data_IF_495401074637
#
_entry.id   IF_495401074637
#
_cell.length_a   1.000
_cell.length_b   1.000
_cell.length_c   1.000
_cell.angle_alpha   90.00
_cell.angle_beta   90.00
_cell.angle_gamma   90.00
#
_symmetry.space_group_name_H-M   'P 1'
#
loop_
_entity.id
_entity.type
_entity.pdbx_description
1 polymer ?
#
# COMPACT_ATOMS: atom_id res chain seq x y z
N UNK A 1 -11.06 17.28 5.86
CA UNK A 1 -11.76 16.31 4.92
C UNK A 1 -11.27 16.65 3.58
N UNK A 2 -10.12 15.82 3.32
CA UNK A 2 -8.87 16.12 1.78
C UNK A 2 -9.12 15.06 1.15
N UNK A 3 -10.10 14.32 1.09
CA UNK A 3 -10.11 13.27 -0.01
C UNK A 3 -11.98 13.14 0.21
N UNK A 4 -12.29 11.79 0.82
CA UNK A 4 -14.13 11.04 0.37
C UNK A 4 -14.26 12.48 0.06
N UNK A 5 -14.70 12.91 1.56
CA UNK A 5 -15.52 14.41 1.80
C UNK A 5 -16.15 15.11 0.51
N UNK A 6 -14.35 15.48 0.13
CA UNK A 6 -14.45 16.53 -0.86
C UNK A 6 -15.09 16.14 -2.77
N UNK A 7 -14.64 14.75 -2.96
CA UNK A 7 -15.14 13.99 -3.85
C UNK A 7 -16.59 13.59 -3.79
N UNK A 8 -17.05 13.43 -2.87
CA UNK A 8 -18.27 13.02 -2.82
C UNK A 8 -19.53 14.57 -3.23
N UNK A 9 -19.32 15.81 -3.07
CA UNK A 9 -20.05 16.98 -3.33
C UNK A 9 -20.14 16.68 -4.56
N UNK A 10 -21.24 16.72 -5.13
CA UNK A 10 -22.01 16.55 -6.40
C UNK A 10 -21.18 17.77 -7.89
N UNK A 11 -21.26 19.18 -7.22
CA UNK A 11 -20.55 19.97 -8.18
C UNK A 11 -18.49 19.44 -8.32
N UNK A 12 -18.09 18.79 -7.33
CA UNK A 12 -16.69 18.67 -6.82
C UNK A 12 -16.49 17.20 -8.38
N UNK A 13 -17.44 16.26 -7.82
CA UNK A 13 -17.49 14.87 -8.46
C UNK A 13 -17.89 15.29 -10.01
N UNK A 14 -18.82 15.79 -10.39
CA UNK A 14 -18.82 16.34 -11.47
C UNK A 14 -17.50 16.63 -12.73
N UNK A 15 -16.82 17.46 -11.93
CA UNK A 15 -15.49 17.80 -12.36
C UNK A 15 -14.16 16.41 -12.55
N UNK A 16 -14.13 15.97 -11.07
CA UNK A 16 -13.27 15.33 -10.70
C UNK A 16 -13.53 13.73 -11.05
N UNK A 17 -14.55 13.36 -11.47
CA UNK A 17 -15.08 11.83 -11.50
C UNK A 17 -14.33 10.95 -12.46
N UNK A 18 -13.74 9.81 -11.92
CA UNK A 18 -12.45 9.37 -12.54
C UNK A 18 -11.35 9.71 -13.04
N UNK A 19 -11.10 10.56 -12.24
CA UNK A 19 -9.70 11.99 -12.48
C UNK A 19 -8.55 11.30 -11.03
N UNK A 20 -7.59 11.26 -11.15
CA UNK A 20 -6.16 11.21 -10.48
C UNK A 20 -6.81 11.61 -8.92
N UNK A 21 -7.40 12.72 -8.38
CA UNK A 21 -8.05 12.75 -7.38
C UNK A 21 -8.63 11.86 -6.53
N UNK A 22 -9.30 11.10 -7.28
CA UNK A 22 -10.33 10.00 -7.09
C UNK A 22 -9.28 8.72 -7.04
N UNK A 23 -8.39 8.27 -7.28
CA UNK A 23 -7.17 7.66 -7.50
C UNK A 23 -6.30 7.85 -5.91
N UNK A 24 -6.29 9.05 -5.68
CA UNK A 24 -5.54 9.63 -4.25
C UNK A 24 -6.24 8.82 -3.49
N UNK A 25 -7.93 8.80 -3.44
CA UNK A 25 -8.76 8.61 -2.47
C UNK A 25 -9.24 7.59 -2.25
N UNK A 26 -9.27 6.51 -3.58
CA UNK A 26 -8.91 5.18 -3.22
C UNK A 26 -7.63 4.75 -2.44
N UNK A 27 -7.05 4.82 -3.07
CA UNK A 27 -5.62 4.42 -1.99
C UNK A 27 -5.13 4.79 -0.91
N UNK A 28 -5.28 5.85 -0.40
CA UNK A 28 -5.42 6.26 0.92
C UNK A 28 -6.74 5.57 1.66
N UNK A 29 -7.94 5.57 0.91
CA UNK A 29 -9.05 5.06 2.12
C UNK A 29 -8.60 3.04 2.06
N UNK A 30 -8.46 2.80 0.82
CA UNK A 30 -8.22 1.37 0.87
C UNK A 30 -6.51 0.90 1.74
N UNK A 31 -5.76 1.83 1.65
CA UNK A 31 -4.69 1.05 2.33
C UNK A 31 -4.46 1.70 3.55
N UNK A 32 -4.61 3.18 3.40
CA UNK A 32 -4.09 3.65 4.69
C UNK A 32 -5.42 3.59 5.97
N UNK A 33 -6.73 3.20 5.58
CA UNK A 33 -7.58 3.09 6.66
C UNK A 33 -7.65 1.17 6.53
N UNK A 34 -8.53 0.66 5.78
CA UNK A 34 -8.51 -0.53 6.13
C UNK A 34 -7.14 -1.52 5.44
N UNK A 35 -6.21 -1.70 4.84
CA UNK A 35 -4.96 -1.68 4.92
C UNK A 35 -4.43 -2.18 6.06
N UNK A 36 -3.93 -1.10 6.75
CA UNK A 36 -3.40 -1.09 8.02
C UNK A 36 -4.30 -1.46 9.03
N UNK A 37 -5.56 -1.44 9.44
CA UNK A 37 -6.18 -2.18 10.14
C UNK A 37 -6.19 -3.87 9.97
N UNK A 38 -6.39 -4.23 8.88
CA UNK A 38 -5.96 -5.54 8.63
C UNK A 38 -4.58 -6.04 8.90
N UNK A 39 -3.69 -5.31 8.53
CA UNK A 39 -2.22 -5.55 9.18
C UNK A 39 -2.13 -5.84 10.79
N UNK A 40 -2.78 -4.46 11.55
CA UNK A 40 -2.61 -4.87 12.34
C UNK A 40 -3.82 -6.12 13.13
N UNK A 41 -4.71 -6.73 12.76
CA UNK A 41 -5.45 -7.75 13.11
C UNK A 41 -4.42 -8.55 13.08
N UNK A 42 -3.89 -9.14 11.64
CA UNK A 42 -2.61 -10.09 11.58
C UNK A 42 -1.80 -10.17 12.65
N UNK A 43 -1.29 -9.04 13.31
CA UNK A 43 -0.44 -8.96 14.28
C UNK A 43 -0.95 -8.91 15.34
N UNK A 44 -2.38 -8.93 15.95
CA UNK A 44 -3.01 -9.13 17.18
C UNK A 44 -3.48 -10.70 17.23
N UNK A 45 -3.70 -11.36 16.07
CA UNK A 45 -3.53 -13.10 15.91
C UNK A 45 -2.61 -13.79 15.95
N UNK A 46 -1.43 -12.49 15.42
CA UNK A 46 -0.42 -13.52 15.55
C UNK A 46 0.74 -13.40 16.99
N UNK A 47 0.10 -12.67 17.41
CA UNK A 47 0.86 -12.39 18.75
C UNK A 47 -0.03 -13.07 19.67
N UNK A 48 -0.89 -12.73 19.93
CA UNK A 48 -2.10 -13.82 21.03
C UNK A 48 -1.71 -15.24 20.25
N UNK A 49 -1.53 -16.02 19.03
CA UNK A 49 -1.01 -17.19 18.21
C UNK A 49 0.43 -17.36 19.52
N UNK A 50 1.48 -16.51 19.44
CA UNK A 50 2.44 -16.56 20.02
C UNK A 50 2.81 -16.59 20.60
N UNK A 51 1.98 -16.47 21.88
CA UNK A 51 1.71 -16.27 23.34
C UNK A 51 2.68 -16.86 24.42
N UNK A 52 3.01 -17.86 23.93
CA UNK A 52 4.24 -18.69 24.70
C UNK A 52 5.61 -19.10 24.16
N UNK A 53 5.64 -18.18 23.22
CA UNK A 53 7.11 -17.93 22.65
C UNK A 53 7.91 -16.76 23.07
N UNK A 54 8.91 -16.54 23.93
CA UNK A 54 9.81 -15.47 24.51
C UNK A 54 10.36 -14.26 22.88
N UNK A 55 10.05 -14.78 21.95
CA UNK A 55 11.27 -14.02 21.23
C UNK A 55 10.05 -13.72 20.02
N UNK A 56 8.74 -12.88 20.14
CA UNK A 56 8.30 -12.13 19.18
C UNK A 56 8.51 -10.67 18.90
N UNK A 57 9.09 -10.01 18.06
CA UNK A 57 10.13 -9.51 17.54
C UNK A 57 9.18 -8.30 16.96
N UNK A 58 8.63 -6.89 17.38
CA UNK A 58 8.06 -5.90 16.84
C UNK A 58 8.54 -5.21 15.94
N UNK A 59 10.40 -5.50 15.57
CA UNK A 59 11.23 -4.14 14.91
C UNK A 59 10.85 -4.01 13.57
N UNK A 60 11.15 -5.37 12.97
CA UNK A 60 10.68 -5.47 11.37
C UNK A 60 9.07 -4.93 11.60
N UNK A 61 8.17 -5.46 12.14
CA UNK A 61 7.11 -4.91 11.64
C UNK A 61 6.65 -3.46 11.61
N UNK A 62 7.34 -2.85 12.93
CA UNK A 62 7.03 -1.37 12.97
C UNK A 62 8.02 -0.57 11.52
N UNK A 63 8.88 -1.11 11.64
CA UNK A 63 10.14 -0.66 10.45
C UNK A 63 8.94 -0.75 9.15
N UNK A 64 8.08 -1.76 8.62
CA UNK A 64 7.58 -1.97 7.36
C UNK A 64 6.57 -0.80 7.41
N UNK A 65 5.69 -0.35 9.20
CA UNK A 65 4.40 0.51 9.25
C UNK A 65 4.98 1.48 8.69
N UNK A 66 6.12 2.18 8.96
CA UNK A 66 6.54 3.54 9.38
C UNK A 66 7.12 3.85 7.45
N UNK A 67 7.30 2.49 6.94
CA UNK A 67 8.05 2.52 5.50
C UNK A 67 6.58 2.78 4.63
N UNK A 68 5.52 2.09 4.73
CA UNK A 68 4.49 2.08 3.94
C UNK A 68 3.39 3.25 4.17
N UNK A 69 3.59 3.70 5.06
CA UNK A 69 3.24 5.30 5.97
C UNK A 69 3.75 6.32 4.98
N UNK A 70 5.29 6.62 5.24
CA UNK A 70 6.27 6.85 4.46
C UNK A 70 5.60 7.19 2.90
N UNK A 71 5.64 5.76 1.88
CA UNK A 71 5.33 5.74 1.00
C UNK A 71 3.57 6.20 0.32
N UNK A 72 2.36 6.01 1.53
CA UNK A 72 1.37 6.97 0.64
C UNK A 72 1.70 8.37 0.94
N UNK A 73 2.31 9.04 1.45
CA UNK A 73 2.59 10.60 2.04
C UNK A 73 3.51 10.86 0.42
N UNK A 74 4.53 10.30 0.30
CA UNK A 74 5.02 10.10 -1.00
C UNK A 74 4.13 9.97 -2.46
N UNK A 75 3.50 9.34 -2.37
CA UNK A 75 2.25 9.07 -3.53
C UNK A 75 1.62 10.32 -3.40
N UNK A 76 0.67 11.12 -2.20
CA UNK A 76 0.03 12.24 -2.30
C UNK A 76 0.95 13.42 -2.78
N UNK A 77 1.87 13.29 -2.08
CA UNK A 77 2.91 14.54 -2.24
C UNK A 77 3.52 14.72 -3.72
N UNK A 78 3.98 13.41 -4.48
CA UNK A 78 4.67 13.92 -5.19
C UNK A 78 4.11 13.15 -6.35
N UNK A 79 3.01 12.53 -7.03
CA UNK A 79 2.02 12.31 -7.81
C UNK A 79 0.80 12.73 -7.88
N UNK A 80 -0.29 12.08 -6.80
CA UNK A 80 -1.66 12.38 -6.58
C UNK A 80 -2.26 14.14 -6.58
N UNK A 81 -1.40 14.65 -6.14
CA UNK A 81 -1.65 16.11 -5.59
C UNK A 81 -1.51 16.95 -6.82
N UNK A 82 -0.15 16.68 -7.15
CA UNK A 82 0.90 17.28 -8.43
C UNK A 82 -0.47 16.75 -9.69
N UNK A 83 -1.07 16.35 -10.01
CA UNK A 83 -1.24 15.49 -11.11
C UNK A 83 -2.45 15.76 -11.21
N UNK A 84 -3.29 15.70 -9.90
CA UNK A 84 -5.09 15.45 -9.47
C UNK A 84 -5.53 16.84 -9.64
N UNK A 85 -5.11 17.80 -8.88
CA UNK A 85 -5.26 19.45 -8.90
C UNK A 85 -5.71 20.00 -9.94
N UNK A 86 -4.07 20.06 -11.26
CA UNK A 86 -3.83 20.42 -12.76
C UNK A 86 -5.18 19.59 -13.35
N UNK A 87 -4.87 18.36 -12.75
CA UNK A 87 -6.37 17.69 -13.88
C UNK A 87 -7.62 17.97 -13.37
N UNK A 88 -7.99 18.43 -12.46
CA UNK A 88 -9.69 19.02 -12.41
C UNK A 88 -9.66 20.61 -12.91
N UNK A 89 -8.84 21.02 -12.84
CA UNK A 89 -8.78 22.41 -13.73
C UNK A 89 -9.24 22.31 -15.11
N UNK A 90 -8.26 21.65 -15.69
CA UNK A 90 -8.40 21.23 -16.78
C UNK A 90 -9.29 20.63 -17.48
N UNK A 91 -10.23 19.54 -16.58
CA UNK A 91 -11.65 19.20 -17.11
C UNK A 91 -12.49 20.95 -16.53
N UNK A 92 -12.12 21.53 -15.73
CA UNK A 92 -13.00 22.83 -15.49
C UNK A 92 -13.24 23.46 -17.19
N UNK A 93 -11.72 24.00 -17.42
CA UNK A 93 -11.27 25.08 -18.22
C UNK A 93 -11.88 24.55 -20.02
N UNK A 94 -11.18 23.29 -20.10
CA UNK A 94 -11.58 22.62 -21.28
C UNK A 94 -12.32 21.27 -21.52
N UNK A 95 -12.83 20.94 -20.60
CA UNK A 95 -13.61 19.20 -20.43
C UNK A 95 -13.05 18.52 -19.93
N UNK A 96 -13.61 17.14 -20.03
CA UNK A 96 -12.97 16.19 -19.06
C UNK A 96 -12.42 15.18 -20.72
N UNK A 97 -12.98 15.36 -21.79
CA UNK A 97 -11.63 14.82 -22.79
C UNK A 97 -10.42 15.28 -23.17
N UNK A 98 -10.00 16.67 -23.19
CA UNK A 98 -9.05 17.17 -22.92
C UNK A 98 -8.55 16.80 -21.34
N UNK A 99 -8.69 17.12 -20.45
CA UNK A 99 -8.17 16.22 -19.33
C UNK A 99 -7.53 14.72 -19.03
N UNK A 100 -7.99 14.11 -19.56
CA UNK A 100 -7.79 12.86 -20.68
C UNK A 100 -7.15 12.24 -21.47
N UNK A 101 -7.01 13.61 -22.51
CA UNK A 101 -5.79 13.64 -23.52
C UNK A 101 -4.33 13.20 -23.70
N UNK A 102 -3.86 12.94 -24.65
CA UNK A 102 -2.33 12.76 -24.16
C UNK A 102 -1.51 13.95 -24.13
N UNK A 103 -1.98 15.08 -24.81
CA UNK A 103 -1.37 16.70 -24.50
C UNK A 103 -1.50 16.76 -23.25
N UNK A 104 -2.61 16.76 -22.30
CA UNK A 104 -2.42 16.86 -20.98
C UNK A 104 -1.52 15.80 -20.34
N UNK A 105 -1.72 14.57 -20.49
CA UNK A 105 -0.36 13.79 -19.75
C UNK A 105 0.96 14.40 -20.44
N UNK A 106 1.29 14.62 -20.93
CA UNK A 106 2.61 15.33 -21.52
C UNK A 106 3.37 16.49 -20.71
N UNK A 107 2.27 17.22 -20.17
CA UNK A 107 2.73 18.02 -19.00
C UNK A 107 2.62 17.87 -17.75
N UNK A 108 2.41 16.44 -17.27
CA UNK A 108 2.34 15.90 -15.95
C UNK A 108 3.36 14.89 -16.03
N UNK A 109 4.56 14.70 -16.91
CA UNK A 109 5.58 13.20 -16.97
C UNK A 109 6.06 13.32 -15.80
N UNK A 110 6.84 14.41 -15.55
CA UNK A 110 7.95 14.65 -14.68
C UNK A 110 7.12 13.61 -13.10
N UNK A 111 5.55 13.93 -12.53
CA UNK A 111 5.38 14.02 -11.23
C UNK A 111 4.93 12.16 -11.89
N UNK A 112 4.69 11.50 -12.90
CA UNK A 112 4.17 10.69 -13.24
C UNK A 112 5.44 9.89 -12.92
N UNK A 113 6.82 9.73 -13.39
CA UNK A 113 7.58 9.32 -12.77
C UNK A 113 8.34 9.66 -10.84
N UNK A 114 8.00 10.62 -10.95
CA UNK A 114 8.25 10.86 -9.44
C UNK A 114 7.52 9.48 -8.60
N UNK A 115 6.12 9.58 -8.75
CA UNK A 115 5.86 8.25 -8.27
C UNK A 115 6.42 7.22 -7.86
N UNK A 116 7.16 6.76 -8.38
CA UNK A 116 8.10 5.58 -8.10
C UNK A 116 8.78 5.74 -7.27
N UNK A 117 9.52 7.43 -6.55
CA UNK A 117 9.71 7.20 -4.91
C UNK A 117 9.19 7.20 -4.19
N UNK A 118 7.41 7.03 -4.14
CA UNK A 118 6.69 6.63 -3.32
C UNK A 118 6.26 4.52 -3.55
N UNK A 119 6.62 4.18 -4.88
CA UNK A 119 6.61 2.88 -5.15
C UNK A 119 7.22 2.00 -4.33
N UNK A 120 8.79 3.00 -4.13
CA UNK A 120 9.94 1.71 -4.06
C UNK A 120 9.90 1.49 -2.20
N UNK A 121 9.50 2.65 -1.19
CA UNK A 121 9.45 2.25 0.07
C UNK A 121 8.57 1.55 0.34
N UNK A 122 7.15 1.41 -0.52
CA UNK A 122 5.68 0.51 -0.29
C UNK A 122 6.35 -0.56 -0.74
N UNK A 123 7.01 -0.86 -1.72
CA UNK A 123 7.48 -2.16 -2.23
C UNK A 123 8.46 -2.65 -0.93
N UNK A 124 9.56 -1.88 -0.39
CA UNK A 124 10.03 -2.52 0.43
C UNK A 124 9.27 -3.13 1.87
N UNK A 125 8.45 -2.17 2.16
CA UNK A 125 7.66 -2.63 3.31
C UNK A 125 6.88 -3.77 2.96
N UNK A 126 6.36 -3.71 2.10
CA UNK A 126 5.51 -5.27 1.36
C UNK A 126 6.35 -6.85 2.19
N UNK A 127 8.06 -6.32 1.00
CA UNK A 127 8.53 -7.55 1.53
C UNK A 127 9.18 -7.67 2.59
N UNK A 128 9.41 -6.88 3.33
CA UNK A 128 9.65 -6.73 4.97
C UNK A 128 8.49 -7.71 5.94
N UNK A 129 7.37 -6.99 5.71
CA UNK A 129 6.25 -7.13 5.82
C UNK A 129 5.86 -8.92 5.57
N UNK A 130 5.80 -9.58 4.39
CA UNK A 130 5.75 -11.10 4.00
C UNK A 130 6.82 -11.89 4.39
N UNK A 131 8.14 -11.15 4.87
CA UNK A 131 9.18 -11.89 5.15
C UNK A 131 8.81 -12.20 6.98
N UNK A 132 7.98 -10.99 7.75
CA UNK A 132 8.29 -10.81 8.93
C UNK A 132 6.98 -11.70 9.42
N UNK A 133 5.65 -12.13 8.21
CA UNK A 133 4.75 -13.11 8.92
C UNK A 133 4.99 -14.43 8.25
N UNK A 134 6.06 -14.79 7.33
CA UNK A 134 6.39 -15.76 7.26
C UNK A 134 6.97 -16.42 8.58
N UNK A 135 8.22 -15.58 9.29
CA UNK A 135 9.02 -16.07 10.28
C UNK A 135 8.13 -16.31 11.37
N UNK A 136 6.71 -15.34 11.35
CA UNK A 136 5.98 -15.56 12.60
C UNK A 136 4.89 -16.68 12.37
N UNK A 137 4.91 -17.25 11.33
CA UNK A 137 3.62 -18.97 11.20
C UNK A 137 4.75 -19.50 10.65
N UNK A 138 5.60 -19.74 10.68
CA UNK A 138 6.24 -20.60 10.40
C UNK A 138 6.53 -21.57 11.61
N UNK A 139 6.50 -21.20 13.19
CA UNK A 139 6.19 -21.54 14.45
C UNK A 139 5.27 -22.40 14.82
N UNK A 140 3.94 -21.97 14.31
CA UNK A 140 2.34 -22.31 14.56
C UNK A 140 2.44 -23.36 13.72
N UNK A 141 3.03 -24.38 12.70
CA UNK A 141 2.67 -25.33 12.29
C UNK A 141 3.93 -26.43 12.35
N UNK A 142 4.17 -26.86 13.40
CA UNK A 142 5.46 -27.53 13.83
C UNK A 142 5.23 -29.01 12.94
N UNK A 143 4.06 -29.21 12.86
CA UNK A 143 3.71 -30.51 12.19
C UNK A 143 4.11 -30.69 10.94
N UNK A 144 4.21 -29.56 9.88
CA UNK A 144 4.77 -28.93 8.18
C UNK A 144 5.97 -29.17 8.35
N UNK A 145 6.55 -28.28 9.49
CA UNK A 145 8.06 -28.18 9.60
C UNK A 145 8.64 -29.38 10.01
N UNK A 146 8.06 -30.91 11.15
CA UNK A 146 8.63 -31.91 11.13
C UNK A 146 8.34 -32.94 9.75
N UNK A 147 7.28 -32.52 8.97
CA UNK A 147 7.42 -33.34 7.63
C UNK A 147 8.32 -33.12 6.70
N UNK A 148 8.89 -31.92 6.30
CA UNK A 148 9.63 -31.59 5.45
C UNK A 148 11.35 -32.11 6.13
N UNK A 149 11.42 -31.51 7.59
CA UNK A 149 12.57 -32.46 8.24
C UNK A 149 12.73 -33.90 7.51
N UNK A 150 11.81 -34.48 8.17
CA UNK A 150 11.37 -35.77 7.84
C UNK A 150 11.50 -36.32 6.09
N UNK A 151 11.48 -35.88 5.61
CA UNK A 151 11.89 -35.98 3.71
C UNK A 151 12.99 -35.89 3.70
N UNK A 152 13.80 -34.96 4.07
CA UNK A 152 15.16 -34.50 4.14
C UNK A 152 16.23 -35.48 5.09
N UNK A 153 15.97 -36.30 5.97
CA UNK A 153 16.36 -37.22 6.51
C UNK A 153 16.31 -38.36 5.99
N UNK A 154 15.12 -38.78 5.13
CA UNK A 154 14.99 -39.97 4.72
C UNK A 154 15.95 -40.19 3.38
N UNK A 155 16.22 -39.15 2.44
CA UNK A 155 17.09 -38.71 0.96
C UNK A 155 18.60 -39.10 1.19
N UNK A 156 18.09 -39.24 3.04
CA UNK A 156 20.01 -39.12 3.04
C UNK A 156 20.35 -40.51 3.93
N UNK A 157 19.83 -41.59 4.09
CA UNK A 157 19.76 -42.91 4.26
C UNK A 157 20.44 -43.31 3.21
N UNK A 158 21.29 -44.02 3.18
CA UNK A 158 22.28 -45.23 1.73
C UNK A 158 20.98 -46.12 1.05
#
# INVERSE_FOLDING_TARGET
>A
MFGGGTLNAPLVNYYEHGTFLTLNHAHTSLFGAFGLLAIGLIYFCLRHAAAEQSRFSEKLGLRAFWLYNAGLVLWIALNFFPVGWPQLNAVYDRGLAYARSLEFYDTTVLWQWLRFVGDVPFAIAALLMAFDFVLKLAPLFPAVVNRMSRQHGEKRSP
#
